data_IF_194991759734
#
_entry.id   IF_194991759734
#
_cell.length_a   1.000
_cell.length_b   1.000
_cell.length_c   1.000
_cell.angle_alpha   90.00
_cell.angle_beta   90.00
_cell.angle_gamma   90.00
#
_symmetry.space_group_name_H-M   'P 1'
#
loop_
_entity.id
_entity.type
_entity.pdbx_description
1 polymer ?
#
# COMPACT_ATOMS: atom_id res chain seq x y z
N UNK A 1 14.52 14.03 11.12
CA UNK A 1 15.38 12.62 11.46
C UNK A 1 16.20 12.78 13.17
N UNK A 2 16.86 13.77 13.16
CA UNK A 2 17.60 14.33 14.35
C UNK A 2 17.00 14.58 15.87
N UNK A 3 15.76 14.22 15.84
CA UNK A 3 14.42 14.77 16.95
C UNK A 3 13.58 13.19 17.16
N UNK A 4 13.94 12.44 16.13
CA UNK A 4 12.98 11.18 16.36
C UNK A 4 13.78 10.31 17.10
N UNK A 5 13.22 9.76 18.18
CA UNK A 5 13.33 8.47 19.04
C UNK A 5 13.11 7.29 18.93
N UNK A 6 13.53 6.57 19.71
CA UNK A 6 13.54 5.02 19.37
C UNK A 6 12.00 4.23 18.90
N UNK A 7 11.28 5.15 19.57
CA UNK A 7 10.22 4.45 19.73
C UNK A 7 8.99 5.18 18.35
N UNK A 8 9.24 6.38 18.43
CA UNK A 8 8.84 6.91 17.22
C UNK A 8 9.21 6.26 15.77
N UNK A 9 10.86 5.98 15.45
CA UNK A 9 11.00 5.03 15.01
C UNK A 9 10.64 3.84 13.90
N UNK A 10 10.35 3.06 15.35
CA UNK A 10 10.00 1.73 15.59
C UNK A 10 8.44 1.77 14.89
N UNK A 11 7.61 2.83 15.44
CA UNK A 11 6.31 2.98 15.06
C UNK A 11 6.52 3.36 13.33
N UNK A 12 7.18 3.94 12.68
CA UNK A 12 7.07 4.42 11.34
C UNK A 12 7.82 3.11 10.82
N UNK A 13 8.75 2.52 10.91
CA UNK A 13 8.96 1.51 10.40
C UNK A 13 7.95 0.20 10.67
N UNK A 14 7.13 0.14 11.69
CA UNK A 14 6.51 -0.60 11.48
C UNK A 14 5.06 -0.42 10.16
N UNK A 15 4.85 0.95 10.92
CA UNK A 15 3.64 1.27 9.56
C UNK A 15 3.83 1.17 7.93
N UNK A 16 5.59 1.55 7.62
CA UNK A 16 5.68 1.89 6.47
C UNK A 16 6.34 0.16 6.09
N UNK A 17 6.57 -0.68 6.65
CA UNK A 17 7.30 -2.25 6.56
C UNK A 17 8.43 -1.98 5.85
N UNK A 18 9.16 -0.68 6.82
CA UNK A 18 10.88 -0.70 6.63
C UNK A 18 11.36 -1.76 7.18
N UNK A 19 12.55 -2.52 6.07
CA UNK A 19 13.07 -4.23 6.51
C UNK A 19 14.31 -3.47 6.48
N UNK A 20 14.62 -2.22 5.94
CA UNK A 20 16.10 -2.13 5.85
C UNK A 20 16.41 -0.54 5.78
N UNK A 21 17.09 -0.46 6.70
CA UNK A 21 17.61 1.28 6.66
C UNK A 21 19.32 1.77 6.43
N UNK A 22 19.52 2.20 5.35
CA UNK A 22 20.92 2.46 4.91
C UNK A 22 21.14 4.20 5.03
N UNK A 23 22.70 4.23 5.72
CA UNK A 23 23.35 5.64 6.16
C UNK A 23 24.77 5.35 5.59
N UNK A 24 25.38 6.45 5.60
CA UNK A 24 27.08 6.99 5.38
C UNK A 24 27.48 6.32 6.52
N UNK A 25 28.56 5.92 6.33
CA UNK A 25 29.15 5.47 7.76
C UNK A 25 29.88 6.58 8.33
N UNK A 26 29.93 8.09 7.70
CA UNK A 26 30.33 9.72 8.59
C UNK A 26 29.22 9.88 8.94
N UNK A 27 27.90 9.16 8.20
CA UNK A 27 26.78 9.69 9.64
C UNK A 27 26.52 8.65 10.83
N UNK A 28 26.78 7.84 10.73
CA UNK A 28 27.21 7.40 12.29
C UNK A 28 27.69 7.68 13.20
N UNK A 29 26.53 7.29 14.68
CA UNK A 29 26.83 8.34 15.41
C UNK A 29 25.91 9.89 16.01
N UNK A 30 25.05 9.88 14.42
CA UNK A 30 24.23 11.10 14.42
C UNK A 30 22.74 10.65 14.90
N UNK A 31 22.58 9.33 14.95
CA UNK A 31 21.24 8.60 14.84
C UNK A 31 20.87 7.71 15.99
N UNK A 32 20.97 8.00 17.24
CA UNK A 32 21.43 7.19 18.32
C UNK A 32 19.76 6.35 18.48
N UNK A 33 18.56 6.80 18.14
CA UNK A 33 17.50 6.37 17.89
C UNK A 33 17.90 5.05 16.92
N UNK A 34 18.35 4.82 15.82
CA UNK A 34 18.18 3.83 15.37
C UNK A 34 19.43 2.75 15.48
N UNK A 35 20.60 3.37 16.07
CA UNK A 35 21.44 2.30 16.56
C UNK A 35 21.33 2.15 17.74
N UNK A 36 19.97 2.68 18.96
CA UNK A 36 19.67 1.92 19.93
C UNK A 36 18.58 0.96 19.49
N UNK A 37 17.90 1.01 18.79
CA UNK A 37 16.75 -0.12 17.62
C UNK A 37 17.01 -1.57 18.46
N UNK A 38 16.49 -2.16 18.97
CA UNK A 38 16.76 -3.21 19.26
C UNK A 38 15.86 -4.25 18.02
N UNK A 39 15.42 -3.70 17.40
CA UNK A 39 14.55 -4.17 15.87
C UNK A 39 15.75 -4.22 14.87
N UNK A 40 16.55 -3.64 14.88
CA UNK A 40 17.70 -3.47 13.90
C UNK A 40 18.97 -4.53 13.92
N UNK A 41 19.41 -5.07 13.15
CA UNK A 41 21.09 -5.56 13.46
C UNK A 41 21.42 -4.12 12.57
N UNK A 42 22.86 -3.64 12.48
CA UNK A 42 23.76 -3.04 11.62
C UNK A 42 24.92 -3.75 11.53
N UNK A 43 25.37 -3.99 9.96
CA UNK A 43 26.62 -4.27 9.82
C UNK A 43 27.22 -3.01 8.85
N UNK A 44 28.70 -3.41 9.37
CA UNK A 44 29.14 -2.01 8.21
C UNK A 44 29.97 -2.73 6.70
N UNK A 45 28.79 -1.94 5.53
CA UNK A 45 30.03 -2.59 4.36
C UNK A 45 29.64 -1.12 4.29
N UNK A 46 31.48 -0.55 4.26
CA UNK A 46 31.84 0.55 3.66
C UNK A 46 31.44 0.65 2.34
N UNK A 47 31.05 2.43 1.77
CA UNK A 47 31.00 3.04 2.86
C UNK A 47 29.96 3.67 3.76
N UNK A 48 28.89 2.26 3.50
CA UNK A 48 28.03 2.06 4.04
C UNK A 48 27.57 1.40 6.06
N UNK A 49 26.78 2.07 6.63
CA UNK A 49 26.09 0.80 7.32
C UNK A 49 24.43 0.84 7.34
N UNK A 50 24.58 -0.51 7.48
CA UNK A 50 23.20 -1.22 7.19
C UNK A 50 22.72 -1.63 8.02
N UNK A 51 21.39 -1.23 8.35
CA UNK A 51 20.65 -1.81 9.72
C UNK A 51 19.45 -2.71 9.30
N UNK A 52 19.72 -3.89 9.04
CA UNK A 52 18.39 -4.77 8.78
C UNK A 52 17.55 -5.02 10.07
N UNK A 53 16.32 -5.35 9.45
CA UNK A 53 15.51 -5.89 10.94
C UNK A 53 15.63 -7.33 10.87
N UNK A 54 15.54 -7.53 12.19
CA UNK A 54 16.00 -8.55 12.76
C UNK A 54 14.76 -9.71 12.38
N UNK A 55 13.62 -8.99 12.20
CA UNK A 55 12.44 -10.66 12.33
C UNK A 55 12.03 -9.68 10.48
N UNK A 56 11.68 -10.53 9.96
CA UNK A 56 10.84 -10.70 8.68
C UNK A 56 9.52 -9.52 8.74
N UNK A 57 9.79 -8.34 7.84
CA UNK A 57 8.56 -7.92 7.56
C UNK A 57 7.86 -8.21 6.86
N UNK A 58 6.48 -9.02 6.57
CA UNK A 58 5.82 -8.84 5.60
C UNK A 58 5.64 -7.92 4.71
N UNK A 59 5.87 -8.17 3.48
CA UNK A 59 5.44 -6.72 2.28
C UNK A 59 4.34 -7.35 1.67
N UNK A 60 3.44 -6.47 0.89
CA UNK A 60 1.90 -6.68 -0.36
C UNK A 60 3.15 -7.32 -1.05
N UNK A 61 2.63 -8.38 -1.74
CA UNK A 61 3.34 -9.53 -3.10
C UNK A 61 2.20 -9.44 -3.65
N UNK A 62 2.58 -9.02 -5.21
CA UNK A 62 1.49 -8.76 -6.42
C UNK A 62 1.34 -10.21 -6.62
N UNK A 63 -0.14 -10.74 -6.82
CA UNK A 63 -0.79 -11.97 -7.35
C UNK A 63 -1.09 -11.60 -8.73
N UNK A 64 -2.05 -10.53 -9.30
CA UNK A 64 -2.06 -9.63 -10.04
C UNK A 64 -1.43 -8.52 -10.62
N UNK A 65 -2.15 -7.78 -11.64
CA UNK A 65 -1.74 -6.28 -11.40
C UNK A 65 -2.09 -5.56 -10.57
N UNK A 66 -3.43 -6.13 -10.17
CA UNK A 66 -4.56 -5.27 -9.66
C UNK A 66 -4.66 -5.71 -7.96
N UNK A 67 -4.13 -6.90 -7.93
CA UNK A 67 -4.32 -7.73 -6.82
C UNK A 67 -3.09 -7.94 -5.62
N UNK A 68 -2.93 -7.63 -4.96
CA UNK A 68 -2.08 -7.79 -3.49
C UNK A 68 -2.14 -8.38 -2.35
N UNK A 69 -1.25 -9.37 -2.21
CA UNK A 69 -1.90 -10.77 -0.66
C UNK A 69 -0.52 -10.28 0.03
N UNK A 70 -1.05 -10.34 1.21
CA UNK A 70 -0.03 -9.65 2.48
C UNK A 70 -0.68 -10.56 3.63
N UNK A 71 0.69 -10.88 4.41
CA UNK A 71 -0.04 -11.98 5.67
C UNK A 71 0.19 -10.88 7.02
N UNK A 72 -1.10 -10.51 7.43
CA UNK A 72 -0.86 -9.96 8.54
C UNK A 72 -1.51 -10.41 10.26
N UNK A 73 -0.62 -9.84 11.01
CA UNK A 73 -1.30 -10.12 12.29
C UNK A 73 -1.53 -9.36 13.11
N UNK A 74 -2.05 -8.81 14.53
CA UNK A 74 -2.93 -8.22 15.51
C UNK A 74 -4.05 -8.36 15.71
N UNK A 75 -4.48 -7.27 16.51
CA UNK A 75 -5.46 -7.88 17.23
C UNK A 75 -7.03 -7.94 16.61
N UNK A 76 -7.65 -8.91 16.69
CA UNK A 76 -9.00 -8.69 16.06
C UNK A 76 -9.89 -7.55 16.69
N UNK A 77 -10.10 -6.70 15.62
CA UNK A 77 -10.71 -4.93 15.85
C UNK A 77 -10.15 -4.25 15.87
N UNK A 78 -8.60 -4.11 15.74
CA UNK A 78 -7.64 -3.52 15.86
C UNK A 78 -7.75 -2.95 14.29
N UNK A 79 -7.03 -1.59 13.71
CA UNK A 79 -6.76 -1.37 12.46
C UNK A 79 -5.26 -1.73 12.54
N UNK A 80 -4.80 -2.23 11.53
CA UNK A 80 -3.35 -2.90 11.29
C UNK A 80 -2.90 -2.21 10.13
N UNK A 81 -1.65 -1.40 9.54
CA UNK A 81 -1.14 -1.40 8.65
C UNK A 81 -1.36 -2.01 7.51
N UNK A 82 -1.46 -1.63 5.74
CA UNK A 82 -1.19 -2.96 5.42
C UNK A 82 0.51 -2.69 4.34
N UNK A 83 0.86 -1.51 5.11
CA UNK A 83 2.62 -1.22 4.78
C UNK A 83 2.40 -1.00 3.11
N UNK A 84 1.16 -0.27 2.78
CA UNK A 84 0.87 0.50 1.79
C UNK A 84 0.32 1.90 1.97
N UNK A 85 0.83 2.58 0.60
CA UNK A 85 0.52 4.20 0.97
C UNK A 85 -1.80 4.12 0.63
N UNK A 86 -2.28 4.70 1.27
CA UNK A 86 -3.91 5.34 1.39
C UNK A 86 -4.48 5.71 0.30
N UNK A 87 -4.93 4.75 -0.31
CA UNK A 87 -5.30 5.17 -1.89
C UNK A 87 -7.62 4.67 -1.83
N UNK A 88 -8.58 5.88 -1.74
CA UNK A 88 -9.79 5.52 -1.77
C UNK A 88 -10.04 4.30 -2.54
N UNK A 89 -9.19 3.97 -3.64
CA UNK A 89 -9.69 3.01 -4.75
C UNK A 89 -9.70 1.37 -4.21
N UNK A 90 -8.02 1.28 -2.96
CA UNK A 90 -8.01 0.24 -2.21
C UNK A 90 -9.48 -0.18 -1.99
N UNK A 91 -9.35 -1.80 -2.05
CA UNK A 91 -10.32 -2.25 -0.97
C UNK A 91 -9.43 -3.66 -0.61
N UNK A 92 -10.09 -4.47 0.84
CA UNK A 92 -9.44 -5.49 1.12
C UNK A 92 -10.48 -6.68 1.52
N UNK A 93 -9.91 -8.20 1.62
CA UNK A 93 -10.49 -9.25 1.28
C UNK A 93 -9.54 -9.94 2.52
N UNK A 94 -10.18 -10.65 3.20
CA UNK A 94 -9.58 -12.00 3.58
C UNK A 94 -10.63 -12.91 3.29
N UNK A 95 -10.38 -14.73 3.17
CA UNK A 95 -11.56 -15.69 2.90
C UNK A 95 -12.51 -15.00 2.39
N UNK A 96 -12.45 -14.33 1.42
CA UNK A 96 -13.60 -13.91 0.74
C UNK A 96 -14.30 -12.77 1.39
N UNK A 97 -14.15 -12.60 2.35
CA UNK A 97 -14.88 -11.27 3.47
C UNK A 97 -14.21 -10.22 3.08
N UNK A 98 -15.04 -9.00 3.05
CA UNK A 98 -14.57 -7.78 3.11
C UNK A 98 -14.07 -7.11 4.00
N UNK A 99 -12.88 -6.55 3.84
CA UNK A 99 -12.46 -5.79 5.49
C UNK A 99 -12.87 -4.65 5.52
N UNK A 100 -12.72 -3.98 6.49
CA UNK A 100 -13.21 -2.29 6.76
C UNK A 100 -11.59 -2.00 6.36
N UNK A 101 -11.15 -0.97 5.37
CA UNK A 101 -10.44 -0.39 5.26
C UNK A 101 -10.13 1.47 5.52
N UNK A 102 -9.30 2.02 6.19
CA UNK A 102 -9.04 3.64 6.30
C UNK A 102 -7.73 3.89 5.76
N UNK A 103 -7.72 5.50 6.03
CA UNK A 103 -6.58 6.18 6.41
C UNK A 103 -6.13 6.25 7.32
N UNK A 104 -4.82 5.19 7.75
CA UNK A 104 -3.74 5.13 9.04
C UNK A 104 -3.40 6.78 8.85
N UNK A 105 -3.17 7.59 10.61
CA UNK A 105 -2.33 8.70 10.51
C UNK A 105 -1.18 8.75 10.00
N UNK A 106 -0.45 8.21 9.57
CA UNK A 106 0.71 8.03 8.39
C UNK A 106 0.40 8.08 6.89
N UNK A 107 -0.64 7.99 6.75
CA UNK A 107 -1.53 7.83 5.28
C UNK A 107 -1.07 6.42 4.63
N UNK A 108 -0.76 5.71 4.95
CA UNK A 108 -0.60 4.13 5.09
C UNK A 108 -2.36 4.02 4.61
N UNK A 109 -2.60 2.15 4.27
CA UNK A 109 -3.97 1.77 4.17
C UNK A 109 -3.92 1.14 5.69
N UNK A 110 -4.73 1.45 6.24
CA UNK A 110 -5.10 0.21 7.52
C UNK A 110 -6.16 -0.62 7.24
N UNK A 111 -6.26 -1.70 7.40
CA UNK A 111 -7.07 -2.46 7.80
C UNK A 111 -7.46 -3.01 9.26
N UNK A 112 -9.59 -3.63 8.92
CA UNK A 112 -9.65 -4.07 10.29
C UNK A 112 -9.67 -5.76 10.06
N UNK A 113 -8.60 -6.20 11.36
CA UNK A 113 -8.77 -7.64 11.59
C UNK A 113 -9.82 -8.04 11.99
N UNK A 114 -10.39 -9.08 11.37
CA UNK A 114 -11.21 -10.11 12.30
C UNK A 114 -11.03 -11.14 13.24
N UNK A 115 -9.77 -11.58 12.34
CA UNK A 115 -8.70 -12.79 13.20
C UNK A 115 -7.39 -12.39 13.63
N UNK A 116 -6.93 -12.72 14.62
CA UNK A 116 -5.81 -12.64 15.04
C UNK A 116 -4.30 -12.79 14.09
N UNK A 117 -4.07 -13.58 12.64
CA UNK A 117 -3.91 -13.18 11.83
C UNK A 117 -4.26 -13.65 10.74
N UNK A 118 -4.29 -13.47 9.45
CA UNK A 118 -4.87 -13.53 7.81
C UNK A 118 -3.69 -13.56 7.17
N UNK A 119 -4.31 -14.19 5.89
CA UNK A 119 -3.87 -13.77 4.29
C UNK A 119 -5.12 -12.64 3.86
N UNK A 120 -4.28 -11.48 3.67
CA UNK A 120 -5.05 -10.31 3.84
C UNK A 120 -5.20 -9.91 1.90
N UNK A 121 -5.83 -9.96 0.83
CA UNK A 121 -5.88 -9.76 -0.45
C UNK A 121 -6.29 -7.58 -0.37
N UNK A 122 -5.12 -7.34 -1.14
CA UNK A 122 -5.50 -6.24 -1.22
C UNK A 122 -6.00 -5.98 -3.14
N UNK A 123 -7.14 -5.01 -3.09
CA UNK A 123 -7.17 -5.30 -4.47
C UNK A 123 -7.54 -3.83 -4.57
N UNK A 124 -6.49 -3.30 -5.28
CA UNK A 124 -6.60 -1.96 -6.32
C UNK A 124 -7.80 -1.80 -7.50
N UNK A 125 -9.02 -1.75 -6.83
CA UNK A 125 -10.15 -1.57 -8.06
C UNK A 125 -10.28 -0.45 -8.87
N UNK A 126 -10.48 -0.64 -10.17
CA UNK A 126 -11.13 0.81 -11.23
C UNK A 126 -11.86 1.65 -10.47
N UNK A 127 -11.45 2.56 -10.48
CA UNK A 127 -12.53 4.06 -9.75
C UNK A 127 -13.77 3.48 -10.51
N UNK A 128 -15.44 4.07 -9.89
CA UNK A 128 -16.11 4.46 -9.81
C UNK A 128 -16.66 5.36 -11.61
N UNK A 129 -15.44 6.28 -11.08
CA UNK A 129 -15.52 7.01 -12.64
C UNK A 129 -14.85 6.54 -13.63
N UNK A 130 -13.53 5.31 -13.38
CA UNK A 130 -12.93 5.10 -14.71
C UNK A 130 -14.56 3.89 -15.63
N UNK A 131 -15.45 3.45 -14.27
CA UNK A 131 -16.43 2.50 -15.28
C UNK A 131 -17.26 3.87 -15.65
N UNK A 132 -17.65 5.30 -15.38
CA UNK A 132 -18.43 6.13 -16.08
C UNK A 132 -17.94 6.58 -17.02
N UNK A 133 -16.42 6.76 -17.19
CA UNK A 133 -15.98 7.57 -18.34
C UNK A 133 -16.17 6.35 -19.54
N UNK A 134 -15.86 5.15 -18.92
CA UNK A 134 -15.83 3.69 -20.24
C UNK A 134 -17.61 4.15 -20.94
N UNK A 135 -18.22 3.98 -19.96
CA UNK A 135 -19.43 4.04 -20.42
C UNK A 135 -19.87 5.12 -20.76
N UNK A 136 -19.49 6.63 -20.73
CA UNK A 136 -19.82 7.58 -21.43
C UNK A 136 -18.93 7.14 -22.89
N UNK A 137 -17.83 7.19 -23.03
CA UNK A 137 -16.93 7.37 -24.47
C UNK A 137 -17.68 5.96 -25.10
N UNK A 138 -18.22 4.79 -24.94
CA UNK A 138 -19.39 3.49 -25.20
C UNK A 138 -20.34 4.51 -26.11
N UNK A 139 -20.77 5.26 -25.46
CA UNK A 139 -22.64 6.09 -25.16
C UNK A 139 -22.19 7.13 -26.52
N UNK A 140 -20.76 7.72 -26.74
CA UNK A 140 -20.59 8.51 -27.45
C UNK A 140 -20.01 7.84 -28.82
N UNK A 141 -19.44 7.00 -28.44
CA UNK A 141 -18.84 6.40 -29.76
C UNK A 141 -19.97 5.48 -30.82
N UNK A 142 -21.13 5.08 -29.83
CA UNK A 142 -22.50 4.77 -30.76
C UNK A 142 -23.25 5.61 -31.44
N UNK A 143 -23.54 7.08 -30.85
CA UNK A 143 -23.36 8.09 -31.32
C UNK A 143 -23.33 9.05 -32.50
N UNK A 144 -22.01 8.34 -32.61
CA UNK A 144 -20.60 9.14 -33.49
C UNK A 144 -21.16 8.12 -34.95
N UNK A 145 -21.15 6.81 -34.74
CA UNK A 145 -21.55 5.29 -35.16
C UNK A 145 -23.18 5.72 -35.87
N UNK A 146 -23.65 5.91 -35.11
CA UNK A 146 -25.12 5.67 -35.90
C UNK A 146 -25.29 7.12 -36.74
N UNK A 147 -24.99 7.93 -36.63
CA UNK A 147 -24.85 9.23 -37.64
C UNK A 147 -24.19 8.79 -38.57
N UNK A 148 -23.24 8.61 -38.84
CA UNK A 148 -22.54 7.86 -40.26
C UNK A 148 -23.58 7.18 -40.70
N UNK A 149 -24.00 5.91 -40.46
CA UNK A 149 -24.82 4.96 -40.63
C UNK A 149 -26.08 5.09 -41.37
N UNK A 150 -26.34 6.45 -40.60
CA UNK A 150 -27.60 7.14 -41.00
C UNK A 150 -27.31 6.87 -42.52
N UNK A 151 -28.42 6.49 -43.37
CA UNK A 151 -28.60 6.38 -44.73
C UNK A 151 -28.77 8.19 -45.35
N UNK A 152 -27.87 8.51 -45.46
CA UNK A 152 -28.03 10.15 -46.51
C UNK A 152 -29.31 9.59 -47.30
N UNK A 153 -30.51 10.14 -46.97
CA UNK A 153 -31.79 10.38 -47.89
C UNK A 153 -31.59 11.28 -48.98
N UNK A 154 -31.58 10.41 -49.77
CA UNK A 154 -31.40 11.33 -51.39
C UNK A 154 -32.52 12.47 -51.10
N UNK A 155 -32.32 13.61 -51.39
CA UNK A 155 -33.21 14.36 -51.67
C UNK A 155 -33.27 13.91 -53.44
N UNK A 156 -34.88 13.64 -53.95
CA UNK A 156 -35.39 14.01 -54.93
C UNK A 156 -35.64 15.37 -54.83
#
# INVERSE_FOLDING_TARGET
>A
LGSLDAEALDRFATALGVSTIVMLEIDAGRFPALERNPRFAAAVVPPWVVYRSREPVPLPEPDTADRWRIALEGDPGRWVSARVAYSPLWRAEAGGEALAVRRGELGDLEVRLAKPAAAVDLVYGDGQWERAGLIMTAIGALLWASRWLRPRRRRA
#
